data_IF_115605677992
#
_entry.id   IF_115605677992
#
_cell.length_a   1.000
_cell.length_b   1.000
_cell.length_c   1.000
_cell.angle_alpha   90.00
_cell.angle_beta   90.00
_cell.angle_gamma   90.00
#
_symmetry.space_group_name_H-M   'P 1'
#
loop_
_entity.id
_entity.type
_entity.pdbx_description
1 polymer ?
#
# COMPACT_ATOMS: atom_id res chain seq x y z
N UNK A 1 -27.55 17.86 -21.19
CA UNK A 1 -26.13 16.31 -20.81
C UNK A 1 -26.23 16.20 -19.65
N UNK A 2 -26.51 15.01 -19.49
CA UNK A 2 -27.03 14.20 -18.41
C UNK A 2 -25.62 14.01 -17.70
N UNK A 3 -25.53 14.58 -16.45
CA UNK A 3 -23.84 14.53 -15.85
C UNK A 3 -23.38 13.52 -15.40
N UNK A 4 -21.89 13.48 -16.27
CA UNK A 4 -20.95 12.22 -17.02
C UNK A 4 -21.15 11.41 -15.42
N UNK A 5 -20.94 9.57 -15.33
CA UNK A 5 -20.76 8.67 -14.52
C UNK A 5 -19.98 9.03 -13.58
N UNK A 6 -19.86 9.53 -12.45
CA UNK A 6 -18.92 9.81 -11.31
C UNK A 6 -18.62 8.63 -10.47
N UNK A 7 -17.39 8.48 -9.99
CA UNK A 7 -16.74 7.18 -9.71
C UNK A 7 -18.19 6.82 -8.06
N UNK A 8 -17.62 8.00 -6.87
CA UNK A 8 -18.33 8.04 -5.67
C UNK A 8 -20.18 8.69 -6.07
N UNK A 9 -20.27 8.55 -7.00
CA UNK A 9 -21.90 9.43 -7.19
C UNK A 9 -22.99 8.11 -7.87
N UNK A 10 -22.72 6.70 -7.85
CA UNK A 10 -23.38 5.29 -7.82
C UNK A 10 -24.39 5.46 -7.12
N UNK A 11 -25.98 5.21 -7.62
CA UNK A 11 -27.04 4.61 -7.00
C UNK A 11 -26.59 3.58 -5.73
N UNK A 12 -28.13 3.20 -5.31
CA UNK A 12 -27.82 1.96 -4.61
C UNK A 12 -27.74 0.73 -5.40
N UNK A 13 -29.12 0.79 -6.75
CA UNK A 13 -28.61 -0.38 -7.06
C UNK A 13 -27.88 -0.49 -8.30
N UNK A 14 -27.24 0.73 -9.15
CA UNK A 14 -25.82 0.35 -9.51
C UNK A 14 -24.51 0.22 -8.41
N UNK A 15 -24.68 0.35 -7.02
CA UNK A 15 -23.41 0.00 -6.50
C UNK A 15 -23.66 -1.94 -6.12
N UNK A 16 -24.85 -2.45 -6.21
CA UNK A 16 -25.58 -3.84 -6.03
C UNK A 16 -24.09 -4.36 -6.73
N UNK A 17 -23.70 -4.54 -7.95
CA UNK A 17 -23.20 -4.66 -9.08
C UNK A 17 -21.64 -5.06 -8.36
N UNK A 18 -21.24 -4.04 -7.43
CA UNK A 18 -19.54 -4.46 -6.84
C UNK A 18 -19.74 -4.76 -5.22
N UNK A 19 -20.36 -4.43 -4.70
CA UNK A 19 -21.08 -4.63 -3.41
C UNK A 19 -21.71 -6.11 -3.05
N UNK A 20 -21.27 -7.25 -2.69
CA UNK A 20 -22.11 -8.37 -2.78
C UNK A 20 -21.88 -8.65 -1.24
N UNK A 21 -23.03 -9.98 -0.82
CA UNK A 21 -22.99 -10.14 0.18
C UNK A 21 -21.81 -10.68 1.29
N UNK A 22 -20.98 -11.61 0.22
CA UNK A 22 -19.60 -11.79 0.78
C UNK A 22 -18.84 -11.03 1.50
N UNK A 23 -19.59 -9.63 1.49
CA UNK A 23 -18.45 -7.93 2.06
C UNK A 23 -18.85 -8.24 3.66
N UNK A 24 -20.15 -9.30 4.23
CA UNK A 24 -20.30 -9.58 5.53
C UNK A 24 -18.94 -10.45 6.62
N UNK A 25 -18.74 -11.35 5.49
CA UNK A 25 -17.14 -12.24 5.53
C UNK A 25 -15.75 -11.98 5.70
N UNK A 26 -15.16 -12.20 6.83
CA UNK A 26 -13.76 -11.78 7.04
C UNK A 26 -12.65 -12.08 5.49
N UNK A 27 -13.27 -12.91 4.71
CA UNK A 27 -12.91 -13.59 3.30
C UNK A 27 -12.97 -12.68 2.45
N UNK A 28 -14.44 -12.63 2.48
CA UNK A 28 -15.37 -11.44 1.02
C UNK A 28 -14.47 -10.17 1.48
N UNK A 29 -14.31 -9.89 2.34
CA UNK A 29 -13.87 -8.07 2.64
C UNK A 29 -12.54 -8.25 1.95
N UNK A 30 -11.55 -9.27 1.99
CA UNK A 30 -10.16 -9.30 1.64
C UNK A 30 -9.22 -8.56 2.30
N UNK A 31 -9.89 -7.93 3.58
CA UNK A 31 -9.08 -7.32 4.79
C UNK A 31 -9.12 -8.60 5.68
N UNK A 32 -9.68 -9.21 5.96
CA UNK A 32 -9.58 -10.11 7.05
C UNK A 32 -10.27 -9.92 8.49
N UNK A 33 -9.61 -10.39 9.77
CA UNK A 33 -10.14 -10.01 10.68
C UNK A 33 -10.63 -8.44 10.93
N UNK A 34 -9.52 -7.33 10.61
CA UNK A 34 -9.63 -6.03 10.48
C UNK A 34 -11.17 -5.52 10.74
N UNK A 35 -11.95 -6.48 9.62
CA UNK A 35 -13.37 -5.63 9.62
C UNK A 35 -14.29 -5.94 10.90
N UNK A 36 -13.43 -7.16 11.74
CA UNK A 36 -14.62 -7.81 12.44
C UNK A 36 -15.42 -6.88 13.77
N UNK A 37 -16.61 -7.60 14.11
CA UNK A 37 -17.30 -6.82 15.06
C UNK A 37 -16.91 -8.16 16.69
N UNK A 38 -16.48 -8.87 16.16
CA UNK A 38 -15.79 -9.30 17.71
C UNK A 38 -15.22 -9.12 18.28
N UNK A 39 -14.88 -8.89 19.42
CA UNK A 39 -13.94 -8.03 20.35
C UNK A 39 -12.95 -8.44 20.67
N UNK A 40 -12.54 -10.24 20.37
CA UNK A 40 -11.95 -10.92 21.15
C UNK A 40 -10.90 -11.09 19.55
N UNK A 41 -11.38 -10.79 18.33
CA UNK A 41 -10.32 -10.87 17.08
C UNK A 41 -9.66 -9.62 16.66
N UNK A 42 -10.43 -8.31 17.26
CA UNK A 42 -9.65 -6.57 17.08
C UNK A 42 -9.03 -7.09 18.69
N UNK A 43 -8.61 -7.10 19.39
CA UNK A 43 -7.86 -7.32 20.44
C UNK A 43 -6.70 -8.54 19.79
N UNK A 44 -6.73 -9.69 19.39
CA UNK A 44 -5.65 -10.14 18.49
C UNK A 44 -5.36 -9.45 17.45
N UNK A 45 -5.54 -8.97 16.90
CA UNK A 45 -4.67 -7.82 15.74
C UNK A 45 -4.26 -6.94 16.29
N UNK A 46 -3.76 -6.59 17.82
CA UNK A 46 -2.78 -5.93 18.80
C UNK A 46 -1.62 -6.69 18.21
N UNK A 47 -1.20 -7.98 18.17
CA UNK A 47 -0.26 -8.54 17.50
C UNK A 47 0.44 -7.88 16.06
N UNK A 48 -0.26 -7.04 15.32
CA UNK A 48 0.15 -6.59 14.57
C UNK A 48 1.11 -5.42 14.36
N UNK A 49 1.02 -4.96 16.00
CA UNK A 49 1.81 -3.75 16.34
C UNK A 49 3.35 -4.78 16.67
N UNK A 50 3.32 -6.01 16.62
CA UNK A 50 4.89 -6.30 16.49
C UNK A 50 5.47 -5.96 15.41
N UNK A 51 4.94 -5.64 14.74
CA UNK A 51 5.30 -5.50 12.87
C UNK A 51 5.50 -3.56 13.46
N UNK A 52 5.68 -2.91 14.29
CA UNK A 52 6.07 -1.79 14.40
C UNK A 52 7.27 -1.86 14.92
N UNK A 53 7.87 -2.88 15.86
CA UNK A 53 9.27 -3.39 15.91
C UNK A 53 9.93 -3.40 14.99
N UNK A 54 9.88 -4.38 13.60
CA UNK A 54 10.25 -4.51 12.64
C UNK A 54 10.55 -3.63 11.73
N UNK A 55 9.16 -2.38 11.81
CA UNK A 55 9.69 -1.61 10.76
C UNK A 55 10.23 -0.32 11.41
N UNK A 56 10.47 -0.17 12.37
CA UNK A 56 11.71 0.97 13.38
C UNK A 56 12.79 0.08 13.35
N UNK A 57 13.00 -1.36 13.72
CA UNK A 57 14.14 -1.68 13.15
C UNK A 57 14.61 -1.57 11.79
N UNK A 58 14.04 -1.94 10.78
CA UNK A 58 14.28 -1.94 9.32
C UNK A 58 14.56 -0.86 9.03
N UNK A 59 14.12 0.77 9.03
CA UNK A 59 13.37 1.57 8.83
C UNK A 59 14.25 2.74 9.11
N UNK A 60 14.68 2.68 10.80
CA UNK A 60 15.15 3.53 11.90
C UNK A 60 16.36 2.95 12.53
N UNK A 61 16.42 2.27 13.03
CA UNK A 61 17.62 1.35 13.85
C UNK A 61 18.88 0.80 12.76
N UNK A 62 18.58 -0.40 11.71
CA UNK A 62 19.58 -0.39 11.13
C UNK A 62 19.86 0.79 10.30
N UNK A 63 19.10 1.34 9.87
CA UNK A 63 20.13 2.57 9.06
C UNK A 63 21.00 3.78 10.17
N UNK A 64 20.44 4.19 11.15
CA UNK A 64 21.04 5.03 12.31
C UNK A 64 22.49 3.96 12.20
N UNK A 65 22.52 2.36 12.39
CA UNK A 65 23.16 1.62 12.97
C UNK A 65 24.87 1.71 12.20
N UNK A 66 24.14 1.79 10.74
CA UNK A 66 24.76 2.04 9.21
C UNK A 66 25.54 3.37 9.02
N UNK A 67 25.24 4.39 10.00
CA UNK A 67 25.41 5.69 9.75
C UNK A 67 26.68 5.93 10.98
N UNK A 68 26.30 5.05 12.31
CA UNK A 68 27.11 5.04 12.77
C UNK A 68 28.05 4.62 13.16
N UNK A 69 28.23 2.99 12.54
CA UNK A 69 29.73 2.36 12.87
C UNK A 69 29.17 1.62 11.29
N UNK A 70 29.90 1.73 10.10
CA UNK A 70 29.08 1.32 9.26
C UNK A 70 30.03 -0.47 8.82
N UNK A 71 31.66 -0.01 9.50
CA UNK A 71 32.83 -0.98 9.23
C UNK A 71 31.99 -2.24 9.86
N UNK A 72 31.37 -2.34 11.02
CA UNK A 72 30.96 -3.09 12.02
C UNK A 72 29.94 -4.22 11.47
N UNK A 73 28.81 -3.77 10.60
CA UNK A 73 27.76 -4.33 10.07
C UNK A 73 28.06 -4.98 8.59
N UNK A 74 27.87 -6.26 8.57
CA UNK A 74 28.02 -6.69 6.95
C UNK A 74 27.12 -6.46 5.88
N UNK A 75 27.62 -5.32 5.34
CA UNK A 75 26.72 -5.01 4.11
C UNK A 75 27.21 -5.08 2.84
N UNK A 76 26.45 -5.22 1.69
CA UNK A 76 27.01 -5.32 0.32
C UNK A 76 28.39 -4.55 0.22
N UNK A 77 28.45 -4.02 0.95
CA UNK A 77 30.01 -2.76 0.67
C UNK A 77 29.15 -1.81 1.90
N UNK A 78 30.66 -0.94 2.44
CA UNK A 78 30.51 -0.18 3.38
C UNK A 78 29.64 1.80 3.11
N UNK A 79 30.25 1.77 1.31
CA UNK A 79 29.50 2.73 0.48
C UNK A 79 28.39 2.55 0.53
N UNK A 80 27.84 1.44 0.55
CA UNK A 80 26.27 1.24 0.20
C UNK A 80 25.17 1.35 2.00
N UNK A 81 26.18 0.57 2.58
CA UNK A 81 25.71 1.13 4.28
C UNK A 81 25.66 2.55 4.70
N UNK A 82 26.67 2.99 4.34
CA UNK A 82 26.66 4.73 4.18
C UNK A 82 25.36 5.47 3.64
N UNK A 83 24.95 5.00 2.37
CA UNK A 83 24.05 5.48 1.44
C UNK A 83 22.70 4.86 2.32
N UNK A 84 22.30 3.38 2.69
CA UNK A 84 21.15 3.56 3.87
C UNK A 84 20.66 4.16 4.97
N UNK A 85 22.31 4.52 5.65
CA UNK A 85 22.58 5.58 6.82
C UNK A 85 21.80 6.94 6.44
N UNK A 86 22.13 7.59 5.55
CA UNK A 86 21.69 8.65 5.02
C UNK A 86 20.43 9.17 4.46
N UNK A 87 20.04 8.07 3.52
CA UNK A 87 18.37 7.74 3.39
C UNK A 87 17.58 7.35 4.55
N UNK A 88 18.31 6.61 5.55
CA UNK A 88 17.05 6.46 6.72
C UNK A 88 17.21 8.08 7.85
N UNK A 89 18.39 8.64 7.60
CA UNK A 89 17.81 9.82 8.71
C UNK A 89 17.22 10.60 7.97
N UNK A 90 16.95 11.08 6.57
CA UNK A 90 15.92 12.13 6.18
C UNK A 90 14.98 11.35 5.99
N UNK A 91 14.06 10.05 6.20
CA UNK A 91 13.29 9.80 6.34
C UNK A 91 12.87 9.34 7.73
N UNK A 92 13.66 9.10 8.63
CA UNK A 92 13.28 9.03 10.26
C UNK A 92 12.42 9.62 10.57
N UNK A 93 11.85 10.98 10.52
CA UNK A 93 10.69 11.42 11.14
C UNK A 93 9.28 11.52 10.01
N UNK A 94 9.22 10.92 9.10
CA UNK A 94 8.10 10.24 8.44
C UNK A 94 8.47 8.64 9.22
N UNK A 95 9.00 8.17 9.37
CA UNK A 95 8.62 6.75 9.55
C UNK A 95 8.14 6.66 11.22
N UNK A 96 8.72 7.59 11.53
CA UNK A 96 8.51 7.77 13.41
C UNK A 96 7.01 8.34 13.13
N UNK A 97 6.48 8.93 11.95
CA UNK A 97 5.27 9.61 12.33
C UNK A 97 4.17 8.42 11.80
N UNK A 98 4.53 7.60 10.68
CA UNK A 98 3.61 6.57 10.45
C UNK A 98 3.84 5.40 11.26
N UNK A 99 4.75 4.88 12.21
CA UNK A 99 4.95 3.75 12.99
C UNK A 99 3.72 4.96 14.49
N UNK A 100 3.81 6.32 14.76
CA UNK A 100 3.27 6.03 15.81
C UNK A 100 1.41 6.34 15.17
N UNK A 101 1.03 6.85 13.79
CA UNK A 101 -0.24 7.12 13.03
C UNK A 101 -0.66 5.65 13.51
N UNK A 102 -0.20 4.22 12.66
CA UNK A 102 -0.74 3.35 13.04
C UNK A 102 -0.85 2.39 14.07
N UNK A 103 0.05 3.01 15.00
CA UNK A 103 -0.81 2.34 16.48
C UNK A 103 -1.33 2.89 17.03
N UNK A 104 -1.71 4.18 16.76
CA UNK A 104 -3.01 4.84 16.85
C UNK A 104 -3.83 4.31 16.41
N UNK A 105 -3.77 3.59 15.31
CA UNK A 105 -5.22 3.24 14.49
C UNK A 105 -5.27 1.84 15.00
N UNK A 106 -4.03 1.08 15.09
CA UNK A 106 -4.60 -0.03 16.19
C UNK A 106 -5.34 0.07 17.10
N UNK A 107 -4.75 0.62 18.16
CA UNK A 107 -5.31 0.56 19.41
C UNK A 107 -6.85 1.14 19.43
N UNK A 108 -7.22 2.37 18.21
CA UNK A 108 -8.46 2.71 18.54
C UNK A 108 -9.43 1.57 17.69
N UNK A 109 -8.86 0.40 16.76
CA UNK A 109 -9.65 -0.97 16.71
C UNK A 109 -10.30 -1.29 17.51
N UNK A 110 -9.44 -1.23 19.05
CA UNK A 110 -9.98 -2.39 19.75
C UNK A 110 -11.61 -1.89 20.08
N UNK A 111 -11.81 -0.54 20.09
CA UNK A 111 -13.29 -0.31 20.53
C UNK A 111 -14.19 -0.49 19.27
N UNK A 112 -15.00 -0.92 19.36
CA UNK A 112 -16.43 -1.24 18.76
C UNK A 112 -17.13 0.13 18.06
N UNK A 113 -17.08 0.25 16.79
CA UNK A 113 -17.56 1.01 15.92
C UNK A 113 -19.15 1.06 15.96
N UNK A 114 -19.84 2.40 15.23
CA UNK A 114 -21.17 2.61 15.58
C UNK A 114 -21.69 1.14 15.17
N UNK A 115 -21.61 0.51 13.85
CA UNK A 115 -21.74 -0.62 12.85
C UNK A 115 -20.64 -1.56 12.13
N UNK A 116 -21.04 -2.43 11.68
CA UNK A 116 -20.03 -3.10 10.71
C UNK A 116 -19.63 -2.12 9.51
N UNK A 117 -21.03 -1.60 8.99
CA UNK A 117 -20.74 -0.78 8.13
C UNK A 117 -19.25 0.85 8.29
N UNK A 118 -19.14 0.77 9.79
CA UNK A 118 -18.19 1.87 10.27
C UNK A 118 -17.42 1.27 10.44
N UNK A 119 -16.79 -0.24 11.14
CA UNK A 119 -15.82 -1.05 11.39
C UNK A 119 -14.91 -1.76 9.95
N UNK A 120 -15.97 -1.99 9.00
CA UNK A 120 -15.23 -1.95 7.52
C UNK A 120 -14.58 -1.10 6.99
N UNK A 121 -14.90 0.28 6.52
CA UNK A 121 -14.46 1.27 6.33
C UNK A 121 -13.06 2.08 7.29
N UNK A 122 -13.30 1.57 8.32
CA UNK A 122 -12.12 1.67 8.99
C UNK A 122 -11.28 0.88 9.29
N UNK A 123 -11.41 -0.47 9.12
CA UNK A 123 -10.48 -1.60 9.05
C UNK A 123 -9.78 -1.68 7.56
N UNK A 124 -10.69 -1.15 6.37
CA UNK A 124 -9.76 -1.12 5.05
C UNK A 124 -8.76 0.42 5.26
N UNK A 125 -9.29 1.52 6.26
CA UNK A 125 -8.43 2.70 6.08
C UNK A 125 -6.85 2.17 7.00
N UNK A 126 -7.06 1.43 7.44
CA UNK A 126 -6.23 0.66 8.60
C UNK A 126 -5.55 -0.17 8.06
N UNK A 127 -6.14 -1.00 6.90
CA UNK A 127 -4.87 -1.58 5.74
C UNK A 127 -4.32 -1.12 4.85
N UNK A 128 -4.83 -0.04 4.38
CA UNK A 128 -4.20 1.20 3.21
C UNK A 128 -3.13 1.46 4.19
N UNK A 129 -3.24 1.80 5.83
CA UNK A 129 -1.80 2.37 6.02
C UNK A 129 -0.96 1.99 6.92
N UNK A 130 -1.66 0.60 6.81
CA UNK A 130 -0.23 -1.09 6.73
C UNK A 130 0.25 -0.70 5.65
N UNK A 131 -0.32 -0.98 4.82
CA UNK A 131 1.02 -1.07 3.24
C UNK A 131 1.88 0.62 3.45
N UNK A 132 1.19 1.59 3.54
CA UNK A 132 2.40 2.79 3.61
C UNK A 132 3.42 2.81 4.55
N UNK A 133 3.10 2.07 5.59
CA UNK A 133 3.71 1.94 6.32
C UNK A 133 5.00 1.45 6.50
N UNK A 134 5.08 -0.05 5.82
CA UNK A 134 5.37 -0.90 5.05
C UNK A 134 6.70 -0.49 3.95
N UNK A 135 5.55 0.44 3.03
CA UNK A 135 6.38 1.00 2.22
C UNK A 135 7.74 1.94 2.48
N UNK A 136 6.83 3.08 3.45
CA UNK A 136 7.69 4.11 3.88
C UNK A 136 8.94 3.54 4.89
N UNK A 137 9.15 2.53 5.12
CA UNK A 137 9.57 1.95 6.53
C UNK A 137 10.86 0.58 6.01
N UNK A 138 10.62 0.51 4.74
CA UNK A 138 11.66 -0.11 3.96
C UNK A 138 12.20 0.45 2.60
N UNK A 139 11.82 1.80 2.25
CA UNK A 139 12.91 3.05 1.19
C UNK A 139 14.02 3.04 1.85
N UNK A 140 14.73 3.48 3.17
CA UNK A 140 15.89 3.62 3.32
C UNK A 140 16.16 2.25 2.92
N UNK A 141 16.66 0.97 3.17
CA UNK A 141 17.12 0.15 2.62
C UNK A 141 17.10 -0.28 0.91
N UNK A 142 16.05 0.03 0.54
CA UNK A 142 15.70 -0.26 -0.77
C UNK A 142 15.99 0.22 -1.82
N UNK A 143 16.26 1.94 -1.21
CA UNK A 143 16.73 2.63 -2.10
C UNK A 143 18.31 3.24 -1.83
N UNK A 144 18.71 2.76 -0.50
CA UNK A 144 20.38 2.99 -0.61
C UNK A 144 20.88 1.78 -0.61
N UNK A 145 20.25 0.60 -1.26
CA UNK A 145 20.56 -0.44 -2.06
C UNK A 145 21.05 -0.37 -3.41
N UNK A 146 19.90 0.17 -4.32
CA UNK A 146 19.91 1.00 -5.77
C UNK A 146 20.69 2.16 -5.28
N UNK A 147 20.58 3.01 -5.00
CA UNK A 147 21.98 3.96 -4.56
C UNK A 147 23.19 3.75 -5.46
N UNK A 148 23.39 2.07 -3.97
CA UNK A 148 24.86 2.11 -4.05
C UNK A 148 25.24 0.76 -5.50
N UNK A 149 24.38 0.23 -5.58
CA UNK A 149 24.52 -0.72 -7.13
C UNK A 149 24.76 0.59 -8.65
N UNK A 150 23.19 1.20 -8.50
CA UNK A 150 23.08 1.94 -10.09
C UNK A 150 23.68 3.39 -10.13
N UNK A 151 23.71 4.09 -8.56
CA UNK A 151 23.96 5.51 -8.30
C UNK A 151 22.55 6.55 -8.19
N UNK A 152 22.43 7.50 -8.07
CA UNK A 152 21.82 8.61 -7.69
C UNK A 152 20.72 8.35 -8.68
N UNK A 153 21.40 8.80 -9.89
CA UNK A 153 20.73 9.44 -10.81
C UNK A 153 19.76 7.60 -11.52
N UNK A 154 20.22 6.59 -11.23
CA UNK A 154 19.61 5.48 -11.83
C UNK A 154 18.26 5.54 -10.56
N UNK A 155 18.52 5.41 -9.41
CA UNK A 155 17.36 5.66 -8.43
C UNK A 155 16.13 6.45 -8.78
N UNK A 156 16.35 7.92 -9.07
CA UNK A 156 15.86 8.65 -10.04
C UNK A 156 14.59 8.45 -10.73
N UNK A 157 15.90 8.04 -11.44
CA UNK A 157 14.67 7.09 -12.62
C UNK A 157 13.82 6.10 -12.39
N UNK A 158 14.65 5.13 -11.24
CA UNK A 158 13.08 4.28 -11.19
C UNK A 158 12.45 4.81 -10.52
N UNK A 159 12.39 5.70 -9.48
CA UNK A 159 11.34 6.69 -8.88
C UNK A 159 10.42 7.01 -9.62
N UNK A 160 10.57 7.83 -11.21
CA UNK A 160 10.01 8.36 -11.88
C UNK A 160 9.46 7.15 -12.19
N UNK A 161 9.75 6.18 -12.57
CA UNK A 161 9.03 4.89 -12.90
C UNK A 161 8.24 4.03 -11.91
N UNK A 162 8.40 4.62 -10.73
CA UNK A 162 7.35 3.90 -9.83
C UNK A 162 5.86 4.62 -9.49
N UNK A 163 6.30 6.01 -9.78
CA UNK A 163 5.66 7.05 -9.26
C UNK A 163 4.68 7.14 -10.56
N UNK A 164 5.11 6.64 -11.80
CA UNK A 164 3.71 6.39 -12.95
C UNK A 164 3.01 5.19 -13.16
N UNK A 165 3.85 3.99 -12.59
CA UNK A 165 2.99 3.05 -12.38
C UNK A 165 1.89 3.00 -10.93
N UNK A 166 2.11 3.85 -10.05
CA UNK A 166 1.01 3.82 -9.18
C UNK A 166 -0.12 4.63 -9.97
N UNK A 167 0.23 5.97 -11.11
CA UNK A 167 -0.52 6.69 -11.90
C UNK A 167 -1.82 5.63 -12.51
N UNK A 168 -1.30 5.04 -13.10
CA UNK A 168 -1.89 3.80 -13.97
C UNK A 168 -3.26 2.88 -13.38
N UNK A 169 -1.85 2.24 -12.12
CA UNK A 169 -2.82 1.36 -10.87
C UNK A 169 -3.77 1.91 -10.74
N UNK A 170 -3.71 3.98 -10.41
CA UNK A 170 -5.32 3.91 -9.76
C UNK A 170 -6.40 4.56 -11.14
N UNK A 171 -5.78 4.79 -12.06
CA UNK A 171 -6.75 4.46 -13.12
C UNK A 171 -7.28 3.42 -13.50
N UNK A 172 -6.19 2.53 -13.38
CA UNK A 172 -7.23 1.40 -14.40
C UNK A 172 -8.02 0.86 -13.18
N UNK A 173 -7.59 0.80 -11.52
CA UNK A 173 -8.51 0.28 -10.51
C UNK A 173 -10.19 0.99 -10.83
N UNK A 174 -9.61 2.55 -10.66
CA UNK A 174 -11.08 3.01 -10.79
C UNK A 174 -12.00 3.02 -12.19
N UNK A 175 -11.17 2.71 -13.47
CA UNK A 175 -12.01 2.49 -14.23
C UNK A 175 -12.50 1.05 -14.55
N UNK A 176 -11.56 0.04 -13.84
CA UNK A 176 -12.86 -0.94 -13.66
C UNK A 176 -13.72 -1.41 -12.53
N UNK A 177 -13.66 -0.30 -11.49
CA UNK A 177 -14.56 -0.58 -10.61
C UNK A 177 -15.65 0.60 -11.18
N UNK A 178 -15.74 1.54 -12.19
CA UNK A 178 -16.61 2.43 -12.86
C UNK A 178 -17.46 1.71 -13.51
N UNK A 179 -16.47 0.41 -14.87
CA UNK A 179 -17.37 -0.18 -15.64
C UNK A 179 -18.29 -1.07 -14.71
N UNK A 180 -18.10 -1.72 -13.29
CA UNK A 180 -18.71 -3.22 -13.04
C UNK A 180 -19.65 -1.79 -12.40
N UNK A 181 -19.49 -0.63 -11.91
CA UNK A 181 -20.95 0.15 -11.53
C UNK A 181 -21.95 0.48 -12.23
N UNK A 182 -21.52 0.94 -13.65
CA UNK A 182 -22.53 1.45 -14.78
C UNK A 182 -22.49 0.39 -15.45
N UNK A 183 -21.58 -0.65 -15.39
CA UNK A 183 -22.29 -1.58 -16.83
C UNK A 183 -21.85 -0.84 -18.39
N UNK A 184 -21.02 -0.32 -18.25
CA UNK A 184 -20.19 0.76 -19.73
C UNK A 184 -19.81 -0.38 -20.34
N UNK A 185 -20.46 -1.12 -21.15
CA UNK A 185 -19.93 -2.05 -22.32
C UNK A 185 -18.65 -1.66 -23.07
N UNK A 186 -18.67 -0.26 -23.60
CA UNK A 186 -16.79 0.35 -24.15
C UNK A 186 -16.57 1.43 -23.31
N UNK A 187 -15.32 1.45 -23.20
CA UNK A 187 -14.68 2.38 -23.14
C UNK A 187 -13.59 2.35 -24.33
N UNK A 188 -13.80 2.34 -25.59
CA UNK A 188 -12.83 2.84 -26.43
C UNK A 188 -11.25 2.69 -25.68
N UNK A 189 -10.38 1.90 -25.73
CA UNK A 189 -9.18 1.74 -24.66
C UNK A 189 -8.20 3.18 -25.64
N UNK A 190 -7.96 4.64 -24.30
CA UNK A 190 -6.95 4.57 -24.49
C UNK A 190 -5.89 3.77 -23.17
N UNK A 191 -5.50 2.65 -24.68
CA UNK A 191 -4.08 1.41 -23.93
C UNK A 191 -3.07 2.30 -23.73
N UNK A 192 -2.77 2.37 -21.92
CA UNK A 192 -1.91 3.16 -21.98
C UNK A 192 -0.89 1.85 -21.27
N UNK A 193 -1.13 0.93 -21.61
CA UNK A 193 -0.03 0.01 -21.36
C UNK A 193 0.86 -0.27 -22.57
N UNK A 194 0.20 -0.16 -23.77
CA UNK A 194 1.17 0.02 -25.11
C UNK A 194 1.94 0.84 -25.22
N UNK A 195 1.70 2.05 -25.06
CA UNK A 195 2.95 3.50 -24.82
C UNK A 195 4.23 2.96 -24.14
N UNK A 196 3.80 2.53 -22.70
CA UNK A 196 4.78 2.18 -21.59
C UNK A 196 5.74 0.48 -21.96
N UNK A 197 4.93 -0.06 -22.49
CA UNK A 197 5.18 -1.06 -22.85
C UNK A 197 6.49 -1.15 -24.33
N UNK A 198 6.25 -0.20 -25.10
CA UNK A 198 6.66 0.61 -26.09
C UNK A 198 7.87 1.65 -25.38
N UNK A 199 7.66 2.18 -24.51
CA UNK A 199 8.69 3.05 -24.01
C UNK A 199 9.92 2.01 -23.11
N UNK A 200 9.20 1.14 -22.41
CA UNK A 200 10.15 0.15 -21.83
C UNK A 200 11.01 -0.87 -22.99
N UNK A 201 10.50 -1.14 -24.27
CA UNK A 201 10.79 -1.54 -24.60
C UNK A 201 12.21 -1.02 -26.09
N UNK A 202 11.54 -0.19 -25.96
CA UNK A 202 12.68 1.29 -26.88
C UNK A 202 13.58 2.29 -25.60
N UNK A 203 13.31 2.20 -24.54
CA UNK A 203 14.20 2.41 -24.20
C UNK A 203 14.93 2.59 -22.31
N UNK A 204 13.94 1.22 -22.03
CA UNK A 204 14.67 0.54 -20.96
C UNK A 204 15.80 0.20 -20.71
N UNK A 205 16.31 -0.97 -21.50
CA UNK A 205 17.11 -0.92 -22.03
C UNK A 205 18.61 0.12 -22.44
N UNK A 206 18.30 1.11 -22.51
CA UNK A 206 19.37 2.47 -23.08
C UNK A 206 19.47 3.14 -21.28
N UNK A 207 18.44 3.07 -20.65
CA UNK A 207 18.10 3.95 -18.95
C UNK A 207 18.70 3.15 -18.81
N UNK A 208 18.83 1.49 -18.32
CA UNK A 208 19.96 1.00 -17.85
C UNK A 208 21.01 0.30 -17.78
N UNK A 209 21.32 0.99 -19.22
CA UNK A 209 22.74 0.46 -20.15
C UNK A 209 23.66 2.02 -19.70
N UNK A 210 22.73 3.00 -19.62
CA UNK A 210 23.79 4.45 -19.49
C UNK A 210 23.60 4.89 -17.84
N UNK A 211 22.62 4.08 -17.03
CA UNK A 211 22.80 3.73 -15.41
C UNK A 211 24.18 2.85 -15.13
N UNK A 212 24.25 1.78 -15.98
CA UNK A 212 25.47 1.37 -15.38
C UNK A 212 26.60 2.03 -16.16
N UNK A 213 26.79 2.12 -17.35
CA UNK A 213 27.81 3.29 -18.01
C UNK A 213 27.99 4.65 -16.84
N UNK A 214 26.99 5.25 -16.55
CA UNK A 214 27.13 6.27 -15.45
C UNK A 214 28.06 5.65 -14.31
N UNK A 215 27.84 4.51 -13.63
CA UNK A 215 28.49 3.90 -12.72
C UNK A 215 29.40 3.53 -12.95
N UNK A 216 30.15 3.08 -13.99
CA UNK A 216 31.32 2.39 -14.22
C UNK A 216 31.81 3.41 -14.94
N UNK A 217 31.91 4.38 -15.73
CA UNK A 217 32.57 5.59 -16.42
C UNK A 217 32.87 6.42 -16.08
N UNK A 218 31.45 7.32 -15.92
CA UNK A 218 31.57 8.68 -15.43
C UNK A 218 31.56 9.67 -14.38
N UNK A 219 30.82 8.12 -13.36
CA UNK A 219 30.21 8.39 -11.92
C UNK A 219 29.65 9.96 -11.43
N UNK A 220 28.87 10.43 -12.76
CA UNK A 220 28.15 12.05 -12.70
C UNK A 220 26.90 11.87 -11.24
N UNK A 221 27.09 12.23 -9.78
CA UNK A 221 26.31 12.54 -9.32
C UNK A 221 26.67 11.52 -7.80
N UNK A 222 27.68 10.70 -8.39
CA UNK A 222 28.08 9.45 -7.08
C UNK A 222 28.57 9.48 -5.73
N UNK A 223 28.42 9.08 -5.09
CA UNK A 223 28.78 9.04 -3.79
C UNK A 223 30.43 8.25 -3.29
N UNK A 224 30.34 7.32 -4.39
CA UNK A 224 31.59 6.29 -3.98
C UNK A 224 31.87 5.88 -5.98
N UNK A 225 32.91 6.09 -6.11
CA UNK A 225 33.46 5.47 -7.46
C UNK A 225 33.90 3.74 -7.42
N UNK A 226 33.73 3.28 -6.57
CA UNK A 226 33.81 1.75 -6.45
C UNK A 226 32.86 1.21 -7.19
N UNK A 227 32.95 0.35 -8.36
CA UNK A 227 32.24 -0.42 -8.98
C UNK A 227 31.73 -1.54 -8.38
N UNK A 228 30.32 -1.75 -8.42
CA UNK A 228 29.29 -2.39 -7.49
C UNK A 228 29.57 -3.98 -7.92
N UNK A 229 29.77 -4.44 -7.06
CA UNK A 229 29.79 -6.20 -7.21
C UNK A 229 28.64 -6.74 -7.57
N UNK A 230 29.14 -7.70 -8.11
CA UNK A 230 27.78 -8.80 -8.48
C UNK A 230 26.15 -8.29 -7.66
N UNK A 231 26.66 -9.04 -6.42
CA UNK A 231 25.54 -9.13 -4.99
C UNK A 231 24.85 -7.75 -5.26
N UNK A 232 25.83 -6.42 -5.53
CA UNK A 232 24.85 -5.56 -5.24
C UNK A 232 23.93 -4.91 -6.33
N UNK A 233 24.76 -5.36 -7.29
CA UNK A 233 23.65 -5.00 -8.94
C UNK A 233 22.52 -5.69 -8.28
N UNK A 234 22.18 -7.23 -8.33
CA UNK A 234 21.55 -7.81 -7.93
C UNK A 234 20.29 -6.73 -7.46
N UNK A 235 20.89 -6.80 -5.73
CA UNK A 235 20.27 -6.07 -4.85
C UNK A 235 19.52 -4.66 -5.22
N UNK A 236 20.23 -3.63 -6.40
CA UNK A 236 19.48 -2.52 -7.20
C UNK A 236 18.35 -2.66 -7.43
N UNK A 237 17.61 -3.93 -7.57
CA UNK A 237 17.11 -3.98 -8.64
C UNK A 237 15.47 -4.49 -7.34
N UNK A 238 15.83 -4.77 -6.26
CA UNK A 238 14.68 -4.52 -4.96
C UNK A 238 13.81 -3.46 -5.31
N UNK A 239 13.88 -2.46 -4.87
CA UNK A 239 13.52 -1.09 -4.84
C UNK A 239 11.62 -1.61 -6.03
N UNK A 240 12.34 -1.60 -7.32
CA UNK A 240 11.01 -1.72 -8.19
C UNK A 240 10.29 -3.38 -7.62
N UNK A 241 11.26 -4.33 -7.46
CA UNK A 241 10.26 -5.74 -6.65
C UNK A 241 9.41 -5.34 -6.32
N UNK A 242 9.97 -4.50 -5.12
CA UNK A 242 8.95 -4.63 -3.86
C UNK A 242 8.32 -3.40 -3.86
N UNK A 243 8.48 -2.19 -4.61
CA UNK A 243 7.52 -1.06 -5.16
C UNK A 243 6.30 -2.21 -5.95
N UNK A 244 6.89 -3.32 -6.99
CA UNK A 244 5.67 -3.22 -7.54
C UNK A 244 4.82 -4.55 -6.80
N UNK A 245 5.36 -5.10 -5.79
CA UNK A 245 4.16 -5.99 -4.99
C UNK A 245 3.59 -4.92 -4.20
N UNK A 246 4.11 -3.86 -3.27
CA UNK A 246 3.14 -3.02 -2.74
C UNK A 246 2.10 -2.22 -3.80
N UNK A 247 1.98 -2.22 -4.88
CA UNK A 247 1.31 -1.76 -5.68
C UNK A 247 0.04 -2.75 -6.22
N UNK A 248 0.47 -4.14 -6.47
CA UNK A 248 -0.40 -4.78 -6.62
C UNK A 248 -1.22 -5.07 -5.19
N UNK A 249 -0.73 -5.13 -3.93
CA UNK A 249 -1.95 -5.13 -2.54
C UNK A 249 -2.79 -3.91 -2.33
N UNK A 250 -2.19 -2.45 -3.30
CA UNK A 250 -2.48 -0.80 -3.27
C UNK A 250 -4.05 -1.35 -3.92
N UNK A 251 -3.36 -1.56 -4.74
CA UNK A 251 -4.55 -2.14 -6.04
C UNK A 251 -5.77 -2.42 -5.63
N UNK A 252 -5.73 -4.03 -4.98
CA UNK A 252 -6.85 -4.61 -4.39
C UNK A 252 -7.78 -3.89 -3.14
N UNK A 253 -6.84 -2.87 -2.22
CA UNK A 253 -7.17 -2.44 -1.71
C UNK A 253 -8.25 -1.00 -1.91
N UNK A 254 -7.53 -0.74 -2.76
CA UNK A 254 -8.86 0.58 -3.32
C UNK A 254 -10.10 0.00 -3.59
N UNK A 255 -9.92 -1.21 -4.66
CA UNK A 255 -11.08 -2.07 -5.11
C UNK A 255 -12.12 -2.01 -3.65
N UNK A 256 -11.36 -2.57 -2.18
CA UNK A 256 -12.22 -3.11 -0.86
C UNK A 256 -12.35 -1.28 -0.75
N UNK A 257 -11.99 -0.42 -0.71
CA UNK A 257 -12.14 0.93 -0.38
C UNK A 257 -13.71 2.14 -0.98
N UNK A 258 -13.06 1.34 -2.11
CA UNK A 258 -14.57 2.13 -3.15
C UNK A 258 -15.54 0.89 -2.75
N UNK A 259 -15.96 -0.42 -2.21
CA UNK A 259 -16.61 -1.56 -2.11
C UNK A 259 -17.41 -1.09 -0.58
N UNK A 260 -16.34 -0.78 0.51
CA UNK A 260 -16.84 -0.44 1.55
C UNK A 260 -17.27 0.98 1.66
N UNK A 261 -17.16 2.00 0.82
CA UNK A 261 -17.82 3.19 0.78
C UNK A 261 -19.12 2.75 0.60
N UNK A 262 -19.41 2.34 -0.43
CA UNK A 262 -20.88 1.97 -0.69
C UNK A 262 -21.38 1.94 -0.07
N UNK A 263 -20.91 0.28 0.39
CA UNK A 263 -21.35 -0.24 1.81
C UNK A 263 -22.04 0.65 2.78
N UNK A 264 -20.81 1.34 3.38
CA UNK A 264 -21.38 2.65 4.09
C UNK A 264 -22.10 3.78 3.81
N UNK A 265 -22.45 4.59 2.54
CA UNK A 265 -23.11 4.85 2.33
C UNK A 265 -24.19 4.82 2.16
N UNK A 266 -24.99 3.44 1.59
CA UNK A 266 -25.83 3.10 1.48
C UNK A 266 -26.25 1.86 2.91
N UNK A 267 -25.75 1.97 3.59
CA UNK A 267 -25.69 0.83 5.32
C UNK A 267 -26.96 0.82 5.45
N UNK A 268 -28.63 1.38 5.29
CA UNK A 268 -29.47 1.03 5.68
C UNK A 268 -30.07 0.13 4.88
N UNK A 269 -29.96 0.49 3.59
CA UNK A 269 -30.66 -0.49 2.39
C UNK A 269 -30.00 -1.60 2.07
N UNK A 270 -28.53 -1.67 2.51
CA UNK A 270 -27.61 -3.00 3.11
C UNK A 270 -27.92 -3.59 3.60
N UNK A 271 -28.41 -3.59 4.62
CA UNK A 271 -28.91 -3.77 5.61
C UNK A 271 -30.01 -4.38 6.12
N UNK A 272 -31.37 -4.33 5.16
CA UNK A 272 -32.43 -4.83 4.76
C UNK A 272 -31.90 -5.50 3.34
N UNK A 273 -31.53 -5.16 2.33
CA UNK A 273 -30.84 -6.07 0.97
C UNK A 273 -30.22 -7.50 1.68
N UNK A 274 -29.74 -7.64 2.39
CA UNK A 274 -29.04 -8.53 2.80
C UNK A 274 -29.49 -9.45 3.89
N UNK A 275 -30.45 -8.78 4.55
CA UNK A 275 -31.17 -9.28 6.00
C UNK A 275 -30.29 -9.31 6.33
N UNK A 276 -29.61 -8.35 7.20
CA UNK A 276 -28.08 -8.76 8.47
C UNK A 276 -28.73 -8.23 9.34
N UNK A 277 -28.49 -9.91 10.63
CA UNK A 277 -28.71 -9.73 11.58
C UNK A 277 -28.23 -8.47 12.41
N UNK A 278 -29.10 -8.43 14.09
CA UNK A 278 -28.64 -7.16 14.81
C UNK A 278 -26.68 -7.94 14.91
N UNK A 279 -26.72 -8.97 14.99
CA UNK A 279 -25.68 -9.64 16.06
C UNK A 279 -24.42 -9.16 14.99
N UNK A 280 -24.37 -9.75 13.80
CA UNK A 280 -23.84 -9.23 12.37
C UNK A 280 -23.64 -7.91 12.62
N UNK A 281 -24.21 -6.87 12.49
CA UNK A 281 -24.47 -5.33 12.57
C UNK A 281 -23.86 -4.48 14.14
N UNK A 282 -24.52 -4.97 14.65
CA UNK A 282 -23.41 -4.66 15.96
C UNK A 282 -22.63 -5.01 16.82
N UNK A 283 -22.38 -6.33 16.86
CA UNK A 283 -21.99 -7.42 17.68
C UNK A 283 -22.57 -8.16 18.95
N UNK A 284 -22.31 -9.17 19.17
CA UNK A 284 -22.86 -10.08 20.01
C UNK A 284 -23.36 -9.74 20.89
N UNK A 285 -22.64 -8.47 21.64
CA UNK A 285 -22.49 -7.91 23.02
C UNK A 285 -23.80 -6.88 22.99
N UNK A 286 -23.67 -5.73 22.17
CA UNK A 286 -24.89 -5.15 21.81
C UNK A 286 -26.18 -5.20 21.60
N UNK A 287 -26.22 -6.91 20.58
CA UNK A 287 -27.59 -7.37 20.01
C UNK A 287 -27.90 -7.66 21.37
N UNK A 288 -27.02 -8.62 22.10
CA UNK A 288 -28.25 -8.64 23.42
C UNK A 288 -29.12 -7.73 24.01
N UNK A 289 -28.45 -7.05 24.44
CA UNK A 289 -29.26 -4.96 25.03
C UNK A 289 -30.41 -5.09 24.06
N UNK A 290 -30.15 -4.47 22.67
CA UNK A 290 -31.33 -4.31 22.08
C UNK A 290 -32.42 -5.44 21.90
N UNK A 291 -31.89 -6.95 22.10
CA UNK A 291 -33.06 -8.08 22.17
C UNK A 291 -33.55 -7.83 23.65
N UNK A 292 -33.22 -7.67 24.18
CA UNK A 292 -33.68 -7.50 25.78
C UNK A 292 -35.00 -6.11 25.82
N UNK A 293 -34.82 -5.07 25.37
CA UNK A 293 -35.81 -4.45 25.41
C UNK A 293 -37.26 -4.01 24.11
N UNK A 294 -37.19 -5.96 23.94
CA UNK A 294 -38.91 -5.65 23.22
C UNK A 294 -39.33 -6.43 24.20
#
# INVERSE_FOLDING_TARGET
MQGKNKLFGASFEQSKRIVKNDILTEEGTQIGSFSSMSFWNRASLLLVLFTNIITYGVGINFPDSLRDAPESIQVVSESTGAQIGEVGFYLRPIILGAIILFTVLVVFNIFPKINYAHQLLYGTILMISFIFLVAVATLPLTAGLTIGAFGIVAFVVQLIFSGYLVEILIIDVMKEVKTSLYNETEIKDKDWGTPIIHFVKRYGGILVGLSILNRWTFNFGEFSKSNPGLMSFLFGWLFIGFTSLLLLAEGQLLKCLVKAFYFFKYRKEYREYFNITNEQWYGKFRARFMSKQK
#
